data_IF_341926458878
#
_entry.id   IF_341926458878
#
_cell.length_a   1.000
_cell.length_b   1.000
_cell.length_c   1.000
_cell.angle_alpha   90.00
_cell.angle_beta   90.00
_cell.angle_gamma   90.00
#
_symmetry.space_group_name_H-M   'P 1'
#
loop_
_entity.id
_entity.type
_entity.pdbx_description
1 polymer ?
#
# COMPACT_ATOMS: atom_id res chain seq x y z
N UNK A 1 -39.86 -2.05 8.36
CA UNK A 1 -38.25 -2.13 8.72
C UNK A 1 -37.88 -1.49 6.98
N UNK A 2 -36.41 -0.67 7.21
CA UNK A 2 -36.28 0.04 6.32
C UNK A 2 -34.78 -1.46 5.88
N UNK A 3 -35.41 -1.27 4.67
CA UNK A 3 -33.39 -2.36 4.29
C UNK A 3 -33.02 -1.40 3.43
N UNK A 4 -31.90 -1.06 3.65
CA UNK A 4 -30.72 -0.25 2.62
C UNK A 4 -30.56 -1.28 1.70
N UNK A 5 -30.42 -1.26 0.59
CA UNK A 5 -29.94 -1.86 -0.45
C UNK A 5 -28.67 -0.88 -1.21
N UNK A 6 -27.41 -0.61 -0.17
CA UNK A 6 -26.06 -0.42 -0.55
C UNK A 6 -25.34 -1.64 -1.42
N UNK A 7 -24.90 -1.35 -2.65
CA UNK A 7 -24.32 -2.21 -3.45
C UNK A 7 -23.18 -2.05 -3.91
N UNK A 8 -22.20 -2.82 -3.47
CA UNK A 8 -20.48 -2.07 -4.15
C UNK A 8 -19.95 -2.62 -5.41
N UNK A 9 -20.97 -4.07 -5.72
CA UNK A 9 -20.16 -4.25 -7.03
C UNK A 9 -20.84 -3.18 -8.07
N UNK A 10 -20.97 -2.16 -7.96
CA UNK A 10 -21.36 -1.44 -9.02
C UNK A 10 -20.01 -0.68 -8.45
N UNK A 11 -19.12 -0.80 -9.29
CA UNK A 11 -17.89 -0.32 -10.54
C UNK A 11 -17.01 0.24 -10.28
N UNK A 12 -17.46 1.43 -9.57
CA UNK A 12 -15.94 2.90 -9.75
C UNK A 12 -14.99 2.27 -9.88
N UNK A 13 -14.33 1.25 -8.72
CA UNK A 13 -12.83 1.16 -8.93
C UNK A 13 -12.69 -0.59 -8.77
N UNK A 14 -14.23 -0.99 -8.83
CA UNK A 14 -13.41 -2.63 -8.88
C UNK A 14 -12.80 -3.48 -10.05
N UNK A 15 -13.20 -2.36 -11.30
CA UNK A 15 -12.29 -3.18 -12.34
C UNK A 15 -10.50 -2.83 -12.50
N UNK A 16 -10.50 -2.31 -11.09
CA UNK A 16 -8.66 -1.69 -10.68
C UNK A 16 -7.99 -3.02 -10.18
N UNK A 17 -9.10 -3.42 -8.93
CA UNK A 17 -9.09 -4.12 -8.13
C UNK A 17 -8.87 -5.79 -8.58
N UNK A 18 -8.02 -6.81 -8.30
CA UNK A 18 -7.72 -7.77 -8.30
C UNK A 18 -7.09 -8.75 -6.88
N UNK A 19 -8.28 -9.02 -6.32
CA UNK A 19 -8.04 -9.57 -5.32
C UNK A 19 -7.15 -10.80 -4.88
N UNK A 20 -7.41 -11.56 -5.87
CA UNK A 20 -6.38 -12.78 -5.65
C UNK A 20 -5.18 -12.72 -5.72
N UNK A 21 -4.71 -11.79 -6.64
CA UNK A 21 -3.57 -11.19 -7.32
C UNK A 21 -2.98 -10.14 -5.58
N UNK A 22 -3.86 -9.42 -5.69
CA UNK A 22 -3.77 -8.78 -3.97
C UNK A 22 -2.95 -9.17 -2.99
N UNK A 23 -3.78 -10.49 -2.42
CA UNK A 23 -3.60 -11.87 -1.26
C UNK A 23 -2.15 -12.51 -1.73
N UNK A 24 -2.11 -12.63 -2.88
CA UNK A 24 -1.10 -13.24 -3.82
C UNK A 24 0.75 -12.50 -2.62
N UNK A 25 0.48 -11.27 -3.59
CA UNK A 25 1.40 -10.10 -2.84
C UNK A 25 1.57 -10.40 -1.35
N UNK A 26 0.66 -9.90 -0.79
CA UNK A 26 0.37 -10.18 0.51
C UNK A 26 1.07 -11.10 1.40
N UNK A 27 0.08 -12.10 0.93
CA UNK A 27 1.43 -13.38 1.36
C UNK A 27 2.67 -13.06 1.49
N UNK A 28 2.91 -13.20 -0.04
CA UNK A 28 4.44 -13.35 -0.41
C UNK A 28 5.39 -12.50 0.81
N UNK A 29 4.75 -11.45 0.86
CA UNK A 29 5.60 -10.10 1.74
C UNK A 29 5.66 -10.67 2.81
N UNK A 30 4.09 -11.58 3.58
CA UNK A 30 4.29 -11.27 4.69
C UNK A 30 5.45 -12.83 5.26
N UNK A 31 5.49 -13.68 4.23
CA UNK A 31 6.29 -14.79 4.49
C UNK A 31 7.57 -14.43 4.23
N UNK A 32 7.92 -14.15 3.48
CA UNK A 32 9.47 -13.23 3.04
C UNK A 32 10.08 -12.46 4.32
N UNK A 33 8.97 -11.51 4.81
CA UNK A 33 9.83 -10.17 5.81
C UNK A 33 9.56 -10.77 7.42
N UNK A 34 8.85 -12.02 7.51
CA UNK A 34 8.10 -12.81 8.92
C UNK A 34 7.19 -11.39 9.46
N UNK A 35 6.54 -10.59 9.24
CA UNK A 35 5.09 -9.63 9.12
C UNK A 35 4.06 -10.57 9.34
N UNK A 36 3.13 -9.58 10.36
CA UNK A 36 2.15 -10.12 10.58
C UNK A 36 1.06 -9.03 10.91
N UNK A 37 0.03 -8.92 9.60
CA UNK A 37 -0.93 -8.08 9.37
C UNK A 37 -1.81 -8.29 9.73
N UNK A 38 -2.48 -8.93 10.70
CA UNK A 38 -4.06 -8.82 11.24
C UNK A 38 -5.05 -7.45 11.57
N UNK A 39 -6.11 -8.40 11.88
CA UNK A 39 -7.03 -7.37 12.07
C UNK A 39 -7.72 -6.61 13.46
N UNK A 40 -6.86 -7.45 14.21
CA UNK A 40 -7.12 -7.80 15.90
C UNK A 40 -6.10 -6.84 16.46
N UNK A 41 -5.20 -6.87 16.19
CA UNK A 41 -3.98 -6.08 17.44
C UNK A 41 -4.21 -4.41 17.26
N UNK A 42 -4.16 -3.74 17.77
CA UNK A 42 -4.29 -1.96 18.38
C UNK A 42 -3.47 -1.05 17.94
N UNK A 43 -3.19 -0.18 16.83
CA UNK A 43 -2.63 0.79 16.89
C UNK A 43 -3.21 1.63 17.89
N UNK A 44 -1.95 2.58 17.91
CA UNK A 44 -1.95 3.45 19.47
C UNK A 44 -2.97 4.58 18.77
N UNK A 45 -3.36 5.44 18.88
CA UNK A 45 -4.60 6.34 18.64
C UNK A 45 -3.49 7.65 18.24
N UNK A 46 -2.81 7.80 18.20
CA UNK A 46 -1.75 8.81 17.90
C UNK A 46 -1.25 8.29 16.44
N UNK A 47 -1.23 7.37 16.22
CA UNK A 47 -1.31 6.58 14.42
C UNK A 47 -2.43 6.59 13.83
N UNK A 48 -3.26 7.18 13.82
CA UNK A 48 -4.16 7.70 13.57
C UNK A 48 -4.49 8.97 12.87
N UNK A 49 -4.05 9.50 12.03
CA UNK A 49 -3.48 10.90 11.47
C UNK A 49 -4.69 10.99 9.76
N UNK A 50 -5.70 12.01 10.07
CA UNK A 50 -6.60 12.18 8.77
C UNK A 50 -6.09 12.16 7.67
N UNK A 51 -5.29 11.51 6.87
CA UNK A 51 -4.53 11.79 5.78
C UNK A 51 -5.19 11.40 4.58
N UNK A 52 -5.83 12.33 3.44
CA UNK A 52 -5.94 12.22 1.95
C UNK A 52 -5.06 10.85 1.96
N UNK A 53 -6.50 10.05 0.90
CA UNK A 53 -6.01 8.55 1.29
C UNK A 53 -4.89 8.82 -0.63
N UNK A 54 -5.35 9.52 -1.48
CA UNK A 54 -4.73 9.96 -2.93
C UNK A 54 -2.98 10.14 -2.95
N UNK A 55 -2.87 11.03 -1.43
CA UNK A 55 -1.83 11.64 -1.23
C UNK A 55 -0.66 10.55 -0.34
N UNK A 56 -1.62 9.85 0.74
CA UNK A 56 -0.97 8.79 1.13
C UNK A 56 -0.22 7.78 0.39
N UNK A 57 -1.30 7.55 -0.48
CA UNK A 57 -1.15 5.94 -2.02
C UNK A 57 0.43 6.74 -2.56
N UNK A 58 0.50 8.03 -3.15
CA UNK A 58 1.35 8.27 -3.66
C UNK A 58 2.69 9.15 -3.09
N UNK A 59 2.81 9.15 -1.55
CA UNK A 59 3.64 9.50 -0.90
C UNK A 59 4.50 8.55 -0.68
N UNK A 60 3.78 7.23 -0.52
CA UNK A 60 4.29 5.61 0.32
C UNK A 60 4.94 4.91 -1.00
N UNK A 61 4.40 5.33 -2.49
CA UNK A 61 4.98 4.24 -3.98
C UNK A 61 5.91 5.67 -3.93
N UNK A 62 5.85 6.84 -3.83
CA UNK A 62 7.14 7.60 -4.00
C UNK A 62 8.75 7.37 -3.31
N UNK A 63 7.96 7.69 -2.21
CA UNK A 63 9.16 6.97 -1.25
C UNK A 63 10.14 5.89 -0.71
N UNK A 64 8.68 4.80 -1.70
CA UNK A 64 9.51 3.46 -1.80
C UNK A 64 9.89 3.41 -2.70
N UNK A 65 10.29 3.47 -3.88
CA UNK A 65 10.37 3.59 -5.17
C UNK A 65 11.88 4.61 -5.21
N UNK A 66 11.67 6.08 -4.58
CA UNK A 66 13.01 7.06 -4.27
C UNK A 66 13.82 6.28 -3.08
N UNK A 67 13.36 5.68 -2.16
CA UNK A 67 14.90 4.82 -1.78
C UNK A 67 15.64 3.55 -2.08
N UNK A 68 14.66 2.89 -2.76
CA UNK A 68 15.38 1.73 -4.35
C UNK A 68 16.11 2.65 -5.51
N UNK A 69 15.75 3.52 -6.15
CA UNK A 69 16.25 4.01 -7.34
C UNK A 69 17.19 4.49 -6.66
N UNK A 70 17.66 5.53 -5.54
CA UNK A 70 18.69 6.01 -5.15
C UNK A 70 19.68 5.21 -4.44
N UNK A 71 19.35 4.14 -3.88
CA UNK A 71 20.35 2.97 -3.67
C UNK A 71 20.93 2.71 -4.83
N UNK A 72 20.32 1.94 -5.84
CA UNK A 72 20.61 1.80 -7.24
C UNK A 72 21.63 2.53 -7.75
N UNK A 73 21.26 3.97 -8.06
CA UNK A 73 22.24 5.05 -8.76
C UNK A 73 23.15 5.13 -7.91
N UNK A 74 23.54 4.93 -6.90
CA UNK A 74 24.21 5.39 -5.84
C UNK A 74 25.31 4.48 -5.96
N UNK A 75 24.83 2.86 -6.05
CA UNK A 75 26.05 1.84 -6.26
C UNK A 75 26.00 1.66 -7.56
N UNK A 76 25.35 2.63 -8.93
CA UNK A 76 25.82 1.63 -10.48
C UNK A 76 27.38 1.40 -10.65
N UNK A 77 27.98 2.00 -9.87
CA UNK A 77 29.30 1.82 -10.69
C UNK A 77 30.17 1.15 -9.88
N UNK A 78 29.72 0.90 -8.77
CA UNK A 78 30.41 -0.16 -7.62
C UNK A 78 30.39 -1.10 -7.90
N UNK A 79 31.21 -2.17 -7.38
CA UNK A 79 31.57 -3.85 -7.40
C UNK A 79 30.44 -4.04 -6.38
N UNK A 80 30.12 -5.04 -6.86
CA UNK A 80 29.30 -6.26 -5.82
C UNK A 80 30.14 -6.80 -5.30
N UNK A 81 30.04 -6.96 -3.55
CA UNK A 81 31.50 -7.45 -2.26
C UNK A 81 31.07 -8.58 -2.25
N UNK A 82 29.28 -9.07 -1.63
CA UNK A 82 29.11 -10.34 -1.24
C UNK A 82 27.85 -10.85 -1.98
N UNK A 83 27.68 -12.24 -1.82
CA UNK A 83 26.96 -13.11 -2.76
C UNK A 83 25.46 -13.48 -1.80
N UNK A 84 25.57 -12.76 0.05
CA UNK A 84 24.42 -12.98 0.79
C UNK A 84 23.33 -12.19 0.10
N UNK A 85 23.39 -11.48 -1.05
CA UNK A 85 22.31 -10.57 -1.52
C UNK A 85 21.15 -10.70 -1.92
N UNK A 86 19.82 -11.06 -1.79
CA UNK A 86 19.02 -11.50 -3.16
C UNK A 86 19.67 -11.08 -4.48
N UNK A 87 18.75 -11.74 -5.07
CA UNK A 87 18.89 -11.84 -6.38
C UNK A 87 18.64 -10.28 -6.57
N UNK A 88 19.30 -9.54 -7.64
CA UNK A 88 18.40 -8.12 -8.08
C UNK A 88 17.00 -8.69 -8.64
N UNK A 89 16.85 -9.87 -9.11
CA UNK A 89 15.90 -10.57 -9.71
C UNK A 89 14.92 -10.39 -8.61
N UNK A 90 14.94 -10.98 -7.24
CA UNK A 90 14.26 -11.27 -6.07
C UNK A 90 13.78 -9.63 -5.54
N UNK A 91 14.76 -9.03 -5.97
CA UNK A 91 14.23 -7.53 -5.10
C UNK A 91 13.29 -6.83 -6.16
N UNK A 92 13.21 -6.84 -7.47
CA UNK A 92 12.27 -6.55 -8.60
C UNK A 92 11.46 -7.40 -8.67
N UNK A 93 11.32 -8.29 -7.98
CA UNK A 93 9.65 -9.46 -7.58
C UNK A 93 9.36 -8.53 -6.38
N UNK A 94 10.37 -8.58 -5.30
CA UNK A 94 9.76 -7.67 -4.52
C UNK A 94 8.81 -6.12 -4.62
N UNK A 95 9.44 -5.22 -5.41
CA UNK A 95 9.14 -4.47 -5.52
C UNK A 95 7.79 -4.26 -6.38
N UNK A 96 7.85 -5.45 -7.43
CA UNK A 96 6.04 -5.60 -7.42
C UNK A 96 5.34 -6.31 -6.83
N UNK A 97 5.52 -7.23 -6.18
CA UNK A 97 4.58 -7.58 -4.85
C UNK A 97 3.94 -6.60 -3.79
N UNK A 98 5.16 -5.33 -3.72
CA UNK A 98 4.65 -3.96 -3.00
C UNK A 98 4.08 -2.32 -3.36
N UNK A 99 4.18 -2.57 -4.74
CA UNK A 99 3.12 -2.18 -6.04
C UNK A 99 1.91 -2.56 -6.06
N UNK A 100 1.86 -3.65 -6.53
CA UNK A 100 0.80 -4.53 -6.15
C UNK A 100 -0.43 -4.31 -5.28
N UNK A 101 0.48 -4.58 -4.05
CA UNK A 101 -0.39 -4.14 -2.90
C UNK A 101 -0.28 -2.72 -2.91
N UNK A 102 0.23 -1.76 -3.21
CA UNK A 102 -0.07 -0.22 -2.55
C UNK A 102 -1.62 0.00 -3.92
N UNK A 103 -1.17 -0.63 -5.58
CA UNK A 103 -2.11 -0.75 -6.06
C UNK A 103 -3.41 -0.40 -5.88
N UNK A 104 -3.74 -2.21 -5.44
CA UNK A 104 -5.08 -2.35 -4.61
C UNK A 104 -5.74 -2.10 -3.56
N UNK A 105 -4.60 -1.60 -2.54
CA UNK A 105 -5.38 -0.72 -1.13
C UNK A 105 -6.04 0.66 -1.61
N UNK A 106 -4.82 1.14 -2.51
CA UNK A 106 -5.60 2.46 -2.89
C UNK A 106 -7.32 2.23 -3.27
N UNK A 107 -7.39 1.71 -4.72
CA UNK A 107 -8.85 1.34 -4.60
C UNK A 107 -9.83 0.88 -3.63
N UNK A 108 -9.42 0.05 -3.17
CA UNK A 108 -9.87 -0.87 -1.89
C UNK A 108 -10.62 0.18 -0.89
N UNK A 109 -9.66 1.05 -0.79
CA UNK A 109 -9.63 1.86 0.51
C UNK A 109 -10.61 3.62 -0.06
N UNK A 110 -10.32 3.89 -1.36
CA UNK A 110 -11.36 4.73 -1.80
C UNK A 110 -12.70 4.35 -2.33
N UNK A 111 -13.06 2.98 -1.88
CA UNK A 111 -14.06 2.20 -2.19
C UNK A 111 -14.60 2.53 -1.19
N UNK A 112 -13.77 2.10 0.17
CA UNK A 112 -14.37 1.91 1.55
C UNK A 112 -15.12 2.97 2.01
N UNK A 113 -13.87 4.49 1.73
CA UNK A 113 -14.31 5.73 2.51
C UNK A 113 -15.84 6.06 1.73
N UNK A 114 -15.97 5.99 0.49
CA UNK A 114 -17.30 6.27 -0.47
C UNK A 114 -18.73 5.13 0.43
N UNK A 115 -18.14 4.20 0.63
CA UNK A 115 -19.36 3.21 1.56
C UNK A 115 -19.75 3.77 2.95
N UNK A 116 -18.35 4.64 3.36
CA UNK A 116 -18.53 4.92 4.93
C UNK A 116 -19.62 6.54 5.13
N UNK A 117 -18.91 7.51 3.54
CA UNK A 117 -20.05 8.61 3.29
C UNK A 117 -21.22 7.81 2.77
N UNK A 118 -21.67 6.73 2.90
CA UNK A 118 -23.19 6.88 2.47
C UNK A 118 -24.11 6.10 3.41
N UNK A 119 -23.18 5.22 4.01
CA UNK A 119 -23.74 5.07 5.98
C UNK A 119 -24.47 6.13 6.97
N UNK A 120 -23.08 6.81 6.59
CA UNK A 120 -22.88 8.03 7.96
C UNK A 120 -23.96 9.25 7.31
N UNK A 121 -23.98 8.90 5.81
CA UNK A 121 -25.11 10.34 5.07
C UNK A 121 -26.69 9.90 4.93
N UNK A 122 -27.05 8.38 5.31
CA UNK A 122 -28.33 7.84 5.15
C UNK A 122 -29.39 8.58 6.01
N UNK A 123 -29.24 9.24 7.02
CA UNK A 123 -30.18 9.81 7.60
C UNK A 123 -30.72 9.23 8.75
N UNK A 124 -29.76 8.41 9.57
CA UNK A 124 -30.02 7.75 10.93
C UNK A 124 -30.07 8.49 11.61
N UNK A 125 -30.74 8.94 12.64
CA UNK A 125 -30.71 10.11 14.44
C UNK A 125 -29.50 9.42 14.98
N UNK A 126 -28.72 10.53 15.25
CA UNK A 126 -27.50 10.61 15.72
C UNK A 126 -27.35 9.96 17.15
N UNK A 127 -28.74 9.87 18.00
CA UNK A 127 -28.53 8.69 19.14
C UNK A 127 -28.06 7.44 18.72
N UNK A 128 -28.62 7.12 17.44
CA UNK A 128 -28.77 5.46 17.02
C UNK A 128 -27.28 5.41 16.57
N UNK A 129 -26.43 6.34 16.27
CA UNK A 129 -24.91 6.36 16.47
C UNK A 129 -23.96 6.17 17.67
N UNK A 130 -24.82 7.05 18.18
CA UNK A 130 -24.14 6.77 20.23
C UNK A 130 -24.13 5.56 20.73
N UNK A 131 -25.63 5.21 20.72
CA UNK A 131 -25.63 3.83 21.11
C UNK A 131 -25.29 2.88 20.24
N UNK A 132 -25.13 3.27 19.63
CA UNK A 132 -23.99 1.95 18.74
C UNK A 132 -22.72 1.75 18.80
N UNK A 133 -22.43 3.05 18.80
CA UNK A 133 -20.84 3.38 19.20
C UNK A 133 -20.47 2.66 20.38
N UNK A 134 -21.06 2.64 21.47
CA UNK A 134 -21.21 2.20 23.12
C UNK A 134 -21.07 0.31 22.88
N UNK A 135 -22.28 -0.08 21.82
CA UNK A 135 -21.74 -1.49 21.85
C UNK A 135 -20.67 -1.51 21.05
N UNK A 136 -20.63 -1.46 20.18
CA UNK A 136 -19.38 -1.53 19.49
C UNK A 136 -17.86 -1.38 20.40
N UNK A 137 -17.64 -0.93 21.27
CA UNK A 137 -16.84 -0.90 22.27
C UNK A 137 -16.77 -2.36 23.23
N UNK A 138 -17.97 -2.68 23.28
CA UNK A 138 -18.38 -4.00 24.22
C UNK A 138 -17.83 -5.48 23.33
N UNK A 139 -18.17 -5.67 21.89
CA UNK A 139 -18.69 -6.63 21.13
C UNK A 139 -17.31 -6.97 20.60
N UNK A 140 -16.71 -7.73 21.56
CA UNK A 140 -14.60 -8.25 20.90
C UNK A 140 -15.03 -9.55 20.29
N UNK A 141 -15.79 -10.12 19.57
CA UNK A 141 -15.41 -11.36 18.85
C UNK A 141 -16.47 -11.75 17.42
N UNK A 142 -16.68 -10.38 17.45
CA UNK A 142 -17.07 -10.75 16.20
C UNK A 142 -16.18 -11.00 14.88
N UNK A 143 -14.91 -10.80 14.83
CA UNK A 143 -13.75 -10.50 13.66
C UNK A 143 -13.34 -11.28 13.26
N UNK A 144 -12.41 -11.68 14.21
CA UNK A 144 -11.27 -13.18 14.73
C UNK A 144 -11.67 -14.35 13.73
N UNK A 145 -13.08 -14.52 13.79
CA UNK A 145 -13.83 -15.67 13.56
C UNK A 145 -14.28 -14.98 11.60
N UNK A 146 -14.92 -14.26 11.23
CA UNK A 146 -14.69 -14.15 9.79
C UNK A 146 -13.59 -14.15 8.93
N UNK A 147 -13.98 -14.60 7.74
CA UNK A 147 -12.47 -14.76 6.40
C UNK A 147 -12.69 -13.52 5.91
N UNK A 148 -11.44 -13.53 5.37
CA UNK A 148 -10.80 -11.96 5.02
C UNK A 148 -11.60 -11.12 4.04
N UNK A 149 -12.34 -11.81 2.90
CA UNK A 149 -13.50 -11.26 2.42
C UNK A 149 -14.91 -11.08 3.23
N UNK A 150 -14.94 -11.82 4.51
CA UNK A 150 -16.48 -11.13 4.97
C UNK A 150 -15.41 -10.09 6.07
N UNK A 151 -14.68 -10.10 6.29
CA UNK A 151 -13.80 -8.48 7.04
C UNK A 151 -13.99 -7.32 5.94
N UNK A 152 -14.32 -7.51 4.95
CA UNK A 152 -14.65 -6.71 3.83
C UNK A 152 -15.84 -6.73 3.82
N UNK A 153 -16.85 -7.62 4.43
CA UNK A 153 -18.25 -7.70 4.24
C UNK A 153 -18.97 -6.86 4.20
N UNK A 154 -19.01 -5.56 4.73
CA UNK A 154 -19.89 -4.37 5.09
C UNK A 154 -19.80 -4.28 3.41
N UNK A 155 -19.00 -4.33 2.92
CA UNK A 155 -18.82 -3.64 0.75
C UNK A 155 -20.62 -4.37 0.84
N UNK A 156 -21.74 -3.19 1.01
CA UNK A 156 -22.69 -3.75 0.62
C UNK A 156 -23.51 -4.52 0.58
N UNK A 157 -23.44 -5.15 1.14
CA UNK A 157 -24.79 -5.29 1.74
C UNK A 157 -25.65 -4.42 2.05
N UNK A 158 -27.08 -5.23 2.23
CA UNK A 158 -28.06 -4.17 3.38
C UNK A 158 -27.84 -3.54 4.16
N UNK A 159 -27.88 -2.70 4.82
CA UNK A 159 -27.68 -2.35 6.03
C UNK A 159 -28.61 -2.10 7.10
N UNK A 160 -29.08 -2.93 8.08
CA UNK A 160 -30.21 -2.18 8.80
C UNK A 160 -29.46 -1.75 10.21
N UNK A 161 -30.78 -1.00 10.92
CA UNK A 161 -30.02 -0.37 12.23
C UNK A 161 -29.52 -1.55 13.20
N UNK A 162 -29.51 -2.77 13.28
CA UNK A 162 -29.31 -3.52 14.21
C UNK A 162 -27.60 -4.27 13.70
N UNK A 163 -27.57 -3.61 12.70
CA UNK A 163 -25.94 -3.97 11.87
C UNK A 163 -24.95 -3.01 12.43
N UNK A 164 -25.68 -1.73 12.74
CA UNK A 164 -25.03 -0.45 12.89
C UNK A 164 -23.53 -0.93 13.77
N UNK A 165 -24.18 -1.20 14.89
CA UNK A 165 -22.55 -1.19 15.62
C UNK A 165 -21.59 -2.30 15.14
N UNK A 166 -21.99 -3.12 14.83
CA UNK A 166 -21.33 -4.06 13.95
C UNK A 166 -20.42 -3.19 13.01
N UNK A 167 -20.79 -2.29 11.80
CA UNK A 167 -20.22 -1.93 11.56
C UNK A 167 -19.06 -0.86 11.52
N UNK A 168 -19.81 0.11 12.76
CA UNK A 168 -18.60 0.99 13.33
C UNK A 168 -17.31 0.37 13.75
N UNK A 169 -17.48 -0.86 13.99
CA UNK A 169 -16.25 -1.55 14.70
C UNK A 169 -15.21 -1.93 13.52
N UNK A 170 -16.02 -2.32 12.47
CA UNK A 170 -15.58 -3.08 11.52
C UNK A 170 -14.34 -1.54 10.43
N UNK A 171 -15.43 -0.84 10.94
CA UNK A 171 -14.58 0.46 9.61
C UNK A 171 -13.48 0.90 10.73
N UNK A 172 -13.24 1.14 12.02
CA UNK A 172 -12.43 1.04 12.97
C UNK A 172 -11.00 0.25 12.85
N UNK A 173 -11.96 -1.08 12.45
CA UNK A 173 -10.67 -2.57 12.43
C UNK A 173 -10.31 -2.04 10.65
N UNK A 174 -10.98 -2.11 10.18
CA UNK A 174 -10.94 -2.18 8.72
C UNK A 174 -9.38 -1.03 8.76
N UNK A 175 -9.95 0.38 8.83
CA UNK A 175 -9.09 1.13 8.69
C UNK A 175 -7.12 0.80 9.52
N UNK A 176 -7.08 0.32 10.76
CA UNK A 176 -6.04 -0.08 11.42
C UNK A 176 -5.58 -0.92 10.54
N UNK A 177 -6.26 -1.99 10.26
CA UNK A 177 -5.59 -3.11 8.81
C UNK A 177 -4.90 -2.15 7.93
N UNK A 178 -5.59 -1.05 7.16
CA UNK A 178 -5.17 -0.23 6.02
C UNK A 178 -3.82 0.28 6.21
N UNK A 179 -3.81 0.71 7.48
CA UNK A 179 -2.41 1.25 8.04
C UNK A 179 -1.21 0.38 8.57
N UNK A 180 -1.85 -0.58 9.07
CA UNK A 180 -0.32 -1.48 9.12
C UNK A 180 0.04 -2.19 7.49
N UNK A 181 -0.67 -2.54 6.92
CA UNK A 181 -0.35 -2.94 5.60
C UNK A 181 0.93 -1.83 4.76
N UNK A 182 0.28 -0.32 5.07
CA UNK A 182 0.89 0.64 4.70
C UNK A 182 2.48 0.73 5.66
N UNK A 183 2.21 0.59 6.41
CA UNK A 183 3.60 0.76 7.40
C UNK A 183 4.53 0.09 6.67
N UNK A 184 3.82 -1.68 6.79
CA UNK A 184 4.74 -3.09 6.73
C UNK A 184 5.34 -2.77 4.86
N UNK A 185 4.39 -2.35 4.17
CA UNK A 185 5.14 -1.83 2.67
C UNK A 185 6.30 -0.92 2.91
N UNK A 186 6.22 0.18 3.60
CA UNK A 186 7.22 0.84 3.50
C UNK A 186 8.56 0.64 4.22
N UNK A 187 7.96 -0.36 5.53
CA UNK A 187 9.28 -1.14 6.06
C UNK A 187 10.35 -1.73 4.81
N UNK A 188 9.20 -2.39 4.38
CA UNK A 188 9.79 -3.47 3.26
C UNK A 188 9.97 -2.72 2.46
N UNK A 189 9.71 -1.82 1.52
CA UNK A 189 10.99 -0.57 0.90
C UNK A 189 11.72 -0.22 1.19
N UNK A 190 12.24 -0.06 2.60
CA UNK A 190 13.01 0.23 3.24
C UNK A 190 13.94 -1.07 3.42
N UNK A 191 14.26 -2.11 3.40
CA UNK A 191 14.75 -3.18 3.90
C UNK A 191 15.29 -3.17 2.44
N UNK A 192 14.57 -3.65 1.24
CA UNK A 192 15.09 -3.71 -0.22
C UNK A 192 16.21 -3.00 -0.69
N UNK A 193 15.71 -1.54 -0.22
CA UNK A 193 17.10 -0.57 -0.21
C UNK A 193 18.51 -0.76 0.65
N UNK A 194 18.05 -1.17 1.70
CA UNK A 194 19.10 -1.35 2.59
C UNK A 194 20.27 -2.46 2.22
N UNK A 195 19.42 -3.37 1.71
CA UNK A 195 19.56 -5.25 1.20
C UNK A 195 20.62 -4.87 0.30
N UNK A 196 19.91 -3.64 -0.61
CA UNK A 196 20.84 -3.48 -2.00
C UNK A 196 22.12 -2.50 -1.45
N UNK A 197 22.05 -1.88 -0.91
CA UNK A 197 23.51 -1.13 -0.66
C UNK A 197 24.52 -2.30 0.54
N UNK A 198 24.06 -2.92 1.00
CA UNK A 198 24.89 -3.91 1.45
C UNK A 198 25.55 -4.85 0.58
N UNK A 199 25.05 -5.23 -0.47
CA UNK A 199 25.71 -5.83 -1.38
C UNK A 199 26.88 -5.51 -2.32
N UNK A 200 26.75 -4.28 -2.09
CA UNK A 200 28.18 -3.28 -2.51
C UNK A 200 28.95 -2.68 -1.27
N UNK A 201 28.91 -3.62 -0.29
CA UNK A 201 29.28 -2.86 0.98
C UNK A 201 29.39 -1.70 1.67
N UNK A 202 28.04 -1.06 1.24
CA UNK A 202 28.02 0.36 1.96
C UNK A 202 26.66 0.02 2.94
N UNK A 203 26.63 0.61 4.02
CA UNK A 203 25.39 0.93 5.33
C UNK A 203 24.79 1.76 4.90
N UNK A 204 23.46 1.76 5.21
CA UNK A 204 22.55 2.65 4.69
C UNK A 204 22.94 3.99 5.50
N UNK A 205 23.14 5.18 5.32
CA UNK A 205 23.46 6.31 4.99
C UNK A 205 22.41 7.20 4.68
N UNK A 206 21.70 8.64 4.82
CA UNK A 206 20.97 8.96 4.21
C UNK A 206 21.47 9.70 3.21
N UNK A 207 22.81 10.19 2.96
CA UNK A 207 24.10 10.30 2.57
C UNK A 207 23.45 10.54 0.44
N UNK A 208 23.40 9.04 0.28
CA UNK A 208 22.88 8.75 -1.25
C UNK A 208 21.55 9.52 -1.34
N UNK A 209 20.56 9.95 -0.81
CA UNK A 209 19.38 10.60 -1.30
C UNK A 209 19.22 11.87 -1.03
N UNK A 210 20.38 12.32 -1.69
CA UNK A 210 20.68 13.87 -2.48
C UNK A 210 19.58 14.37 -3.30
N UNK A 211 19.72 16.12 -3.14
CA UNK A 211 18.06 16.60 -4.05
C UNK A 211 18.82 16.09 -5.76
N UNK A 212 19.92 15.54 -6.31
CA UNK A 212 20.41 14.96 -7.14
C UNK A 212 19.66 13.93 -7.89
N UNK A 213 19.98 12.85 -6.21
CA UNK A 213 19.37 11.40 -6.34
C UNK A 213 17.63 11.53 -6.72
N UNK A 214 17.26 12.39 -5.75
CA UNK A 214 15.69 12.72 -6.02
C UNK A 214 15.29 13.14 -7.68
N UNK A 215 15.91 14.28 -8.27
CA UNK A 215 15.64 14.24 -9.46
C UNK A 215 16.14 13.64 -10.77
N UNK A 216 16.75 12.52 -10.68
CA UNK A 216 17.00 11.18 -11.01
C UNK A 216 15.88 10.33 -11.08
N UNK A 217 15.82 9.98 -9.54
CA UNK A 217 14.96 9.53 -9.51
C UNK A 217 13.10 9.20 -9.70
N UNK A 218 12.93 10.74 -9.59
CA UNK A 218 11.60 11.09 -10.16
C UNK A 218 11.45 10.82 -11.37
N UNK A 219 12.71 11.18 -12.33
CA UNK A 219 12.52 10.77 -13.99
C UNK A 219 12.48 9.13 -14.09
N UNK A 220 12.42 8.25 -13.00
CA UNK A 220 12.98 6.82 -13.42
C UNK A 220 11.21 6.55 -12.45
N UNK A 221 10.41 7.40 -11.94
CA UNK A 221 9.70 6.32 -10.72
C UNK A 221 8.31 6.84 -11.67
N UNK A 222 8.26 8.56 -11.91
CA UNK A 222 7.19 8.44 -13.10
C UNK A 222 6.53 7.75 -13.22
N UNK A 223 6.82 7.30 -14.38
CA UNK A 223 6.16 6.34 -15.11
C UNK A 223 5.02 4.98 -14.56
N UNK A 224 5.75 5.04 -13.62
CA UNK A 224 5.21 3.70 -12.37
C UNK A 224 4.21 4.49 -11.53
N UNK A 225 4.68 5.79 -10.86
CA UNK A 225 3.16 5.87 -10.23
C UNK A 225 2.25 6.46 -11.23
N UNK A 226 2.09 7.04 -12.25
CA UNK A 226 0.58 6.97 -12.92
C UNK A 226 0.28 5.75 -13.49
N UNK A 227 1.20 5.26 -13.86
CA UNK A 227 0.10 3.85 -14.47
C UNK A 227 -0.60 3.23 -12.91
N UNK A 228 0.02 2.91 -11.20
CA UNK A 228 -0.99 2.78 -10.33
C UNK A 228 -2.02 3.50 -10.08
N UNK A 229 -1.69 4.97 -10.23
CA UNK A 229 -2.61 6.07 -10.14
C UNK A 229 -4.17 5.50 -11.51
N UNK A 230 -3.52 5.95 -12.41
CA UNK A 230 -4.52 5.36 -13.88
C UNK A 230 -5.07 4.17 -13.49
N UNK A 231 -4.55 3.34 -12.19
CA UNK A 231 -5.24 1.54 -12.23
C UNK A 231 -5.07 0.54 -13.28
N UNK A 232 -3.69 0.76 -13.77
CA UNK A 232 -2.95 0.08 -14.89
C UNK A 232 -2.11 -0.75 -14.13
N UNK A 233 -1.32 -2.08 -14.75
CA UNK A 233 -0.68 -2.89 -14.09
C UNK A 233 0.49 -2.67 -14.20
N UNK A 234 1.65 -2.65 -13.26
CA UNK A 234 3.09 -2.39 -12.91
C UNK A 234 3.42 -3.48 -13.47
N UNK A 235 3.87 -4.61 -14.82
CA UNK A 235 4.77 -5.52 -14.73
C UNK A 235 6.47 -5.66 -14.57
N UNK A 236 6.48 -6.67 -14.03
CA UNK A 236 8.25 -7.08 -13.92
C UNK A 236 9.15 -6.25 -15.33
N UNK A 237 8.78 -6.59 -16.15
CA UNK A 237 9.26 -5.91 -17.05
C UNK A 237 9.41 -4.54 -17.57
N UNK A 238 8.71 -3.46 -16.59
CA UNK A 238 8.27 -2.33 -16.50
C UNK A 238 9.64 -1.90 -14.91
N UNK A 239 9.39 -2.84 -14.26
CA UNK A 239 10.80 -2.55 -13.05
C UNK A 239 12.34 -2.45 -13.55
N UNK A 240 12.46 -3.91 -14.60
CA UNK A 240 13.27 -4.02 -15.25
C UNK A 240 13.63 -3.08 -16.23
N UNK A 241 12.80 -2.29 -16.78
CA UNK A 241 13.23 -1.15 -17.68
C UNK A 241 13.83 -0.03 -16.52
N UNK A 242 13.13 -0.16 -15.59
CA UNK A 242 13.45 1.18 -14.97
C UNK A 242 14.57 1.12 -14.50
N UNK A 243 15.40 -0.37 -14.02
CA UNK A 243 16.26 -0.21 -13.62
C UNK A 243 17.61 -0.36 -14.48
N UNK A 244 17.65 -1.19 -15.52
CA UNK A 244 18.10 -0.75 -16.39
C UNK A 244 19.04 0.68 -16.79
N UNK A 245 17.61 1.52 -17.10
CA UNK A 245 17.67 2.96 -17.46
C UNK A 245 18.65 3.39 -16.08
N UNK A 246 18.38 3.19 -15.07
CA UNK A 246 19.27 3.65 -13.93
C UNK A 246 20.83 3.29 -14.36
N UNK A 247 20.98 1.76 -14.38
CA UNK A 247 22.24 1.35 -15.15
C UNK A 247 22.83 2.32 -16.47
N UNK A 248 21.99 2.31 -17.49
CA UNK A 248 22.54 2.90 -18.45
C UNK A 248 23.35 4.52 -18.79
N UNK A 249 24.39 4.49 -18.38
CA UNK A 249 24.99 5.64 -18.36
C UNK A 249 25.68 6.59 -19.45
N UNK A 250 24.57 5.60 -20.79
CA UNK A 250 24.89 6.57 -21.99
C UNK A 250 24.32 7.67 -22.02
N UNK A 251 23.01 8.63 -21.10
CA UNK A 251 22.38 9.51 -21.61
C UNK A 251 23.11 10.79 -20.50
N UNK A 252 24.37 10.29 -20.13
CA UNK A 252 24.80 11.87 -19.39
C UNK A 252 26.06 12.59 -20.20
N UNK A 253 26.27 12.24 -21.26
CA UNK A 253 27.60 13.14 -22.06
C UNK A 253 26.69 13.56 -23.59
N UNK A 254 25.48 13.43 -23.88
CA UNK A 254 24.64 13.63 -24.61
C UNK A 254 23.59 15.31 -24.90
N UNK A 255 23.35 15.41 -23.40
CA UNK A 255 23.11 16.53 -23.38
C UNK A 255 23.59 17.57 -22.66
N UNK A 256 24.63 18.00 -22.43
CA UNK A 256 25.54 18.86 -22.07
C UNK A 256 26.63 19.34 -23.70
N UNK A 257 25.79 18.76 -24.93
CA UNK A 257 26.70 19.31 -26.48
C UNK A 257 25.31 19.80 -27.08
N UNK A 258 24.49 20.20 -26.71
CA UNK A 258 23.38 20.88 -27.05
C UNK A 258 23.31 22.23 -26.80
#
# INVERSE_FOLDING_TARGET
MTVLKLNPFVKTHSSYVDLDSFYYSLQVIEDSYNLNIDFTTNLSESEFMEEDIEKETSTLLLRGLFYFVSAVDYCKQMRVISGDSEDITDALHDLYHLINIVRNLHFISLDFQRFEEDITGYGFDESIFNNAGTMALIQSYHFSGLSFNERFWFLGKSVVEADISKYLRLCVDTERWFKKVRKSVDRVFRAISIQHLEMHGKSFNVDYLTEKAFDNSLRFTVSILNKVVDGKDVSINDLEKMYNRILDTRNEKLTLLV
#
